data_IF_087402528547
#
_entry.id   IF_087402528547
#
_cell.length_a   1.000
_cell.length_b   1.000
_cell.length_c   1.000
_cell.angle_alpha   90.00
_cell.angle_beta   90.00
_cell.angle_gamma   90.00
#
_symmetry.space_group_name_H-M   'P 1'
#
loop_
_entity.id
_entity.type
_entity.pdbx_description
1 polymer ?
#
# COMPACT_ATOMS: atom_id res chain seq x y z
N UNK A 1 -12.12 25.83 -21.61
CA UNK A 1 -13.42 25.27 -21.55
C UNK A 1 -13.25 23.83 -21.81
N UNK A 2 -13.43 22.90 -20.95
CA UNK A 2 -14.10 21.41 -21.47
C UNK A 2 -15.55 21.42 -21.87
N UNK A 3 -16.05 20.40 -22.59
CA UNK A 3 -17.10 20.33 -23.76
C UNK A 3 -17.73 19.76 -22.07
N UNK A 4 -19.36 19.87 -21.91
CA UNK A 4 -20.11 19.43 -21.48
C UNK A 4 -20.09 17.58 -21.12
N UNK A 5 -19.43 17.12 -22.42
CA UNK A 5 -18.99 15.65 -23.16
C UNK A 5 -17.87 15.13 -22.18
N UNK A 6 -17.35 16.12 -21.82
CA UNK A 6 -15.38 16.03 -21.02
C UNK A 6 -16.23 15.41 -19.40
N UNK A 7 -17.10 15.49 -18.76
CA UNK A 7 -17.00 15.23 -17.67
C UNK A 7 -17.13 14.02 -17.56
N UNK A 8 -16.31 13.01 -16.75
CA UNK A 8 -16.32 12.17 -15.78
C UNK A 8 -17.52 11.93 -14.35
N UNK A 9 -18.55 10.87 -14.62
CA UNK A 9 -19.59 11.36 -13.67
C UNK A 9 -19.19 9.84 -12.95
N UNK A 10 -18.39 10.17 -11.79
CA UNK A 10 -18.00 8.89 -10.79
C UNK A 10 -19.49 8.58 -9.84
N UNK A 11 -19.37 7.49 -8.82
CA UNK A 11 -19.58 6.83 -8.11
C UNK A 11 -18.97 6.53 -6.58
N UNK A 12 -19.70 6.49 -5.70
CA UNK A 12 -18.75 6.27 -4.27
C UNK A 12 -19.56 5.50 -4.10
N UNK A 13 -18.90 3.97 -4.05
CA UNK A 13 -19.02 2.67 -3.11
C UNK A 13 -18.26 2.78 -1.39
N UNK A 14 -18.88 2.96 -0.57
CA UNK A 14 -18.04 2.71 0.41
C UNK A 14 -18.36 4.26 0.84
N UNK A 15 -19.34 4.98 1.71
CA UNK A 15 -19.11 5.92 1.83
C UNK A 15 -18.43 6.61 3.41
N UNK A 16 -17.44 5.79 3.80
CA UNK A 16 -16.60 5.89 5.31
C UNK A 16 -15.78 6.70 5.27
N UNK A 17 -14.53 7.22 5.86
CA UNK A 17 -13.84 7.99 5.93
C UNK A 17 -12.96 8.00 4.79
N UNK A 18 -12.18 7.25 4.63
CA UNK A 18 -11.97 7.27 3.12
C UNK A 18 -12.43 7.31 2.10
N UNK A 19 -13.52 6.69 1.51
CA UNK A 19 -14.31 6.74 0.58
C UNK A 19 -14.39 8.26 0.16
N UNK A 20 -14.88 9.25 1.45
CA UNK A 20 -15.40 10.23 1.50
C UNK A 20 -14.16 11.32 0.92
N UNK A 21 -12.67 10.71 1.65
CA UNK A 21 -11.48 11.60 1.11
C UNK A 21 -11.24 11.42 -0.66
N UNK A 22 -11.71 10.17 -0.52
CA UNK A 22 -11.27 10.06 -2.06
C UNK A 22 -12.44 10.61 -2.86
N UNK A 23 -13.46 10.69 -2.78
CA UNK A 23 -14.42 11.81 -3.12
C UNK A 23 -14.23 13.08 -3.49
N UNK A 24 -13.97 13.91 -2.45
CA UNK A 24 -13.18 14.95 -1.88
C UNK A 24 -11.92 15.05 -2.99
N UNK A 25 -11.05 14.48 -3.09
CA UNK A 25 -9.93 14.64 -4.06
C UNK A 25 -10.44 14.35 -5.26
N UNK A 26 -11.02 13.43 -6.06
CA UNK A 26 -11.56 13.11 -7.00
C UNK A 26 -12.29 14.11 -7.63
N UNK A 27 -13.44 14.85 -7.06
CA UNK A 27 -14.14 16.13 -6.95
C UNK A 27 -13.09 17.22 -7.20
N UNK A 28 -12.29 17.40 -6.39
CA UNK A 28 -11.39 18.76 -6.91
C UNK A 28 -10.32 18.53 -7.94
N UNK A 29 -10.94 17.63 -9.01
CA UNK A 29 -10.50 17.49 -10.29
C UNK A 29 -11.10 18.05 -11.27
N UNK A 30 -10.48 18.92 -12.07
CA UNK A 30 -11.34 19.32 -12.89
C UNK A 30 -11.91 18.43 -14.08
N UNK A 31 -13.61 18.51 -14.21
CA UNK A 31 -14.27 17.71 -14.97
C UNK A 31 -14.63 16.45 -14.52
N UNK A 32 -14.41 16.04 -13.26
CA UNK A 32 -14.92 15.30 -12.45
C UNK A 32 -16.05 15.41 -11.66
N UNK A 33 -17.47 14.78 -11.29
CA UNK A 33 -18.89 15.11 -10.71
C UNK A 33 -19.00 13.43 -10.12
N UNK A 34 -18.92 14.02 -8.79
CA UNK A 34 -20.26 12.65 -7.76
C UNK A 34 -21.53 12.73 -8.03
N UNK A 35 -22.16 11.95 -8.64
CA UNK A 35 -23.62 11.50 -8.89
C UNK A 35 -24.46 10.80 -8.06
N UNK A 36 -23.54 9.89 -7.45
CA UNK A 36 -24.37 8.89 -7.06
C UNK A 36 -22.83 8.35 -5.70
N UNK A 37 -23.75 7.72 -4.59
CA UNK A 37 -23.19 7.27 -3.57
C UNK A 37 -23.64 6.23 -2.65
N UNK A 38 -23.05 4.96 -2.48
CA UNK A 38 -23.51 3.67 -1.71
C UNK A 38 -22.60 3.43 -0.58
N UNK A 39 -23.92 3.35 0.70
CA UNK A 39 -23.02 2.80 2.06
C UNK A 39 -24.19 1.78 2.83
N UNK A 40 -23.66 1.04 3.62
CA UNK A 40 -24.78 -0.45 4.51
C UNK A 40 -25.09 1.48 5.64
N UNK A 41 -24.79 1.84 5.92
CA UNK A 41 -25.07 3.01 7.00
C UNK A 41 -25.73 4.58 6.59
N UNK A 42 -27.25 4.42 7.23
CA UNK A 42 -28.09 5.67 6.88
C UNK A 42 -27.36 7.05 6.88
N UNK A 43 -26.59 7.44 8.09
CA UNK A 43 -26.31 8.69 8.31
C UNK A 43 -25.18 9.03 7.26
N UNK A 44 -24.16 7.92 7.11
CA UNK A 44 -23.47 8.21 5.82
C UNK A 44 -23.97 8.67 4.56
N UNK A 45 -25.10 7.87 4.56
CA UNK A 45 -25.90 8.49 2.67
C UNK A 45 -26.09 9.60 3.07
N UNK A 46 -26.78 10.29 4.37
CA UNK A 46 -27.69 11.91 4.72
C UNK A 46 -26.52 12.45 4.82
N UNK A 47 -25.45 12.18 4.82
CA UNK A 47 -24.07 12.98 5.22
C UNK A 47 -23.40 13.31 3.66
N UNK A 48 -23.39 12.86 2.74
CA UNK A 48 -23.31 12.62 1.38
C UNK A 48 -24.34 13.51 0.60
N UNK A 49 -25.53 13.13 0.74
CA UNK A 49 -26.83 14.76 0.50
C UNK A 49 -26.06 16.37 0.83
N UNK A 50 -26.11 15.83 2.50
CA UNK A 50 -25.08 17.71 3.16
C UNK A 50 -24.41 17.88 2.11
N UNK A 51 -23.77 17.01 2.05
CA UNK A 51 -22.47 17.09 1.19
C UNK A 51 -22.23 17.75 -0.14
N UNK A 52 -22.76 16.95 -0.82
CA UNK A 52 -22.77 16.86 -2.62
C UNK A 52 -24.35 17.59 -2.92
N UNK A 53 -25.15 18.07 -1.97
CA UNK A 53 -26.24 18.05 -2.53
C UNK A 53 -27.20 17.16 -2.52
N UNK A 54 -28.67 18.14 -2.35
CA UNK A 54 -30.08 16.86 -2.13
C UNK A 54 -30.56 15.92 -3.42
N UNK A 55 -29.98 16.25 -4.06
CA UNK A 55 -30.01 15.90 -5.87
C UNK A 55 -29.26 14.53 -6.17
N UNK A 56 -27.77 14.21 -4.96
CA UNK A 56 -27.16 12.73 -5.66
C UNK A 56 -27.95 11.99 -4.96
N UNK A 57 -28.35 10.93 -6.44
CA UNK A 57 -28.59 9.94 -5.95
C UNK A 57 -27.67 9.08 -4.41
N UNK A 58 -28.24 8.33 -3.83
CA UNK A 58 -27.93 7.61 -2.39
C UNK A 58 -28.81 6.05 -2.50
N UNK A 59 -27.86 5.28 -2.17
CA UNK A 59 -28.32 3.71 -2.13
C UNK A 59 -27.85 3.03 -1.30
N UNK A 60 -28.01 1.53 -0.38
CA UNK A 60 -28.18 0.69 0.17
C UNK A 60 -27.35 -0.17 -0.40
N UNK A 61 -27.39 -0.31 -1.74
CA UNK A 61 -27.37 -1.44 -2.82
C UNK A 61 -26.95 -1.13 -3.65
N UNK A 62 -25.30 -1.77 -3.51
CA UNK A 62 -24.42 -1.40 -4.17
C UNK A 62 -24.83 -1.46 -5.93
N UNK A 63 -25.64 -2.94 -6.38
CA UNK A 63 -25.94 -3.16 -7.73
C UNK A 63 -26.48 -1.90 -8.48
N UNK A 64 -27.28 -0.95 -7.40
CA UNK A 64 -27.92 0.10 -8.34
C UNK A 64 -26.67 1.18 -9.20
N UNK A 65 -25.92 1.26 -8.39
CA UNK A 65 -24.64 1.79 -8.60
C UNK A 65 -24.40 1.41 -10.10
N UNK A 66 -24.32 -0.01 -10.14
CA UNK A 66 -23.38 -0.89 -11.29
C UNK A 66 -24.38 -0.70 -12.41
N UNK A 67 -25.59 -1.03 -12.16
CA UNK A 67 -26.61 -0.72 -12.91
C UNK A 67 -27.07 0.60 -14.06
N UNK A 68 -26.73 1.90 -13.16
CA UNK A 68 -26.30 3.01 -13.36
C UNK A 68 -25.73 3.44 -15.27
N UNK A 69 -26.32 3.69 -16.11
CA UNK A 69 -25.86 4.09 -17.61
C UNK A 69 -25.15 5.27 -17.50
N UNK A 70 -25.44 6.38 -16.48
CA UNK A 70 -24.70 7.46 -16.59
C UNK A 70 -23.31 7.66 -15.62
N UNK A 71 -23.35 6.42 -14.73
CA UNK A 71 -21.91 6.10 -13.92
C UNK A 71 -20.57 5.97 -15.11
N UNK A 72 -19.87 6.64 -15.09
CA UNK A 72 -18.50 6.50 -15.86
C UNK A 72 -17.47 5.56 -15.87
N UNK A 73 -17.16 6.32 -13.93
CA UNK A 73 -16.32 5.25 -13.17
C UNK A 73 -16.76 5.24 -11.16
N UNK A 74 -16.25 4.08 -11.15
CA UNK A 74 -16.63 3.98 -9.68
C UNK A 74 -15.44 4.15 -8.55
N UNK A 75 -15.55 4.53 -7.33
CA UNK A 75 -14.34 4.75 -6.24
C UNK A 75 -15.07 3.40 -5.48
N UNK A 76 -14.22 2.61 -5.07
CA UNK A 76 -14.72 1.42 -4.05
C UNK A 76 -13.88 1.37 -3.18
N UNK A 77 -14.23 2.24 -1.71
CA UNK A 77 -13.73 2.09 -0.49
C UNK A 77 -14.56 1.39 0.64
N UNK A 78 -15.19 0.27 0.56
CA UNK A 78 -15.80 -0.40 1.06
C UNK A 78 -14.78 -1.54 2.09
N UNK A 79 -15.04 -2.06 3.55
CA UNK A 79 -14.07 -2.75 3.77
C UNK A 79 -14.00 -3.90 2.54
N UNK A 80 -12.24 -4.81 2.80
CA UNK A 80 -11.78 -5.57 2.21
C UNK A 80 -12.50 -6.64 1.90
N UNK A 81 -13.52 -7.24 2.13
CA UNK A 81 -14.26 -8.34 1.67
C UNK A 81 -15.12 -8.30 0.49
N UNK A 82 -15.24 -6.97 0.26
CA UNK A 82 -16.08 -6.34 -0.79
C UNK A 82 -15.09 -6.00 -2.45
N UNK A 83 -14.42 -5.85 -2.00
CA UNK A 83 -13.27 -5.21 -2.56
C UNK A 83 -13.33 -5.84 -4.32
N UNK A 84 -12.99 -7.27 -4.37
CA UNK A 84 -12.99 -7.82 -5.79
C UNK A 84 -14.07 -8.15 -5.64
N UNK A 85 -14.98 -8.13 -5.39
CA UNK A 85 -16.90 -8.65 -6.08
C UNK A 85 -17.12 -7.34 -6.69
N UNK A 86 -17.36 -6.23 -5.99
CA UNK A 86 -17.87 -4.72 -6.42
C UNK A 86 -16.73 -4.47 -7.51
N UNK A 87 -15.76 -4.74 -8.05
CA UNK A 87 -14.53 -4.76 -8.87
C UNK A 87 -15.12 -5.22 -9.92
N UNK A 88 -15.17 -6.05 -9.65
CA UNK A 88 -15.75 -7.56 -10.73
C UNK A 88 -16.72 -6.72 -11.43
N UNK A 89 -17.07 -6.69 -11.01
CA UNK A 89 -19.01 -6.36 -11.21
C UNK A 89 -19.17 -5.11 -12.21
N UNK A 90 -18.34 -3.79 -11.51
CA UNK A 90 -18.55 -2.84 -11.79
C UNK A 90 -17.88 -2.82 -13.50
N UNK A 91 -16.60 -3.36 -13.41
CA UNK A 91 -15.52 -3.59 -14.79
C UNK A 91 -16.93 -4.39 -16.04
N UNK A 92 -17.02 -5.60 -15.11
CA UNK A 92 -18.31 -6.57 -16.51
C UNK A 92 -19.38 -5.28 -16.83
N UNK A 93 -19.63 -4.48 -15.79
CA UNK A 93 -20.66 -3.28 -16.21
C UNK A 93 -20.38 -2.01 -17.32
N UNK A 94 -18.96 -2.22 -17.73
CA UNK A 94 -18.10 -1.20 -18.87
C UNK A 94 -18.03 -0.10 -17.66
N UNK A 95 -17.64 0.03 -16.51
CA UNK A 95 -17.45 0.93 -15.80
C UNK A 95 -15.48 1.17 -15.18
N UNK A 96 -14.87 2.10 -15.35
CA UNK A 96 -13.63 2.80 -14.80
C UNK A 96 -13.67 2.25 -13.42
N UNK A 97 -12.64 1.92 -12.73
CA UNK A 97 -12.88 1.44 -11.16
C UNK A 97 -11.60 2.20 -10.49
N UNK A 98 -11.60 2.48 -9.50
CA UNK A 98 -10.54 3.02 -8.40
C UNK A 98 -10.65 2.38 -7.21
N UNK A 99 -10.20 1.30 -7.00
CA UNK A 99 -10.74 0.54 -5.20
C UNK A 99 -9.67 0.77 -4.37
N UNK A 100 -9.85 1.03 -3.28
CA UNK A 100 -9.05 1.09 -2.58
C UNK A 100 -8.25 -0.15 -1.85
N UNK A 101 -7.21 -0.32 -1.55
CA UNK A 101 -6.52 -1.56 -1.09
C UNK A 101 -6.78 -1.84 -0.01
N UNK A 102 -6.72 -3.30 0.62
CA UNK A 102 -5.76 -3.95 -0.32
C UNK A 102 -7.06 -4.09 -1.74
N UNK A 103 -6.02 -4.45 -2.89
CA UNK A 103 -7.57 -5.32 -3.87
C UNK A 103 -8.37 -6.25 -3.76
N UNK A 104 -7.66 -6.92 -2.58
CA UNK A 104 -8.47 -8.60 -2.50
C UNK A 104 -8.17 -8.81 -1.03
N UNK A 105 -9.67 -9.77 -0.44
CA UNK A 105 -9.39 -9.96 1.04
C UNK A 105 -8.55 -10.94 0.96
N UNK A 106 -8.90 -12.09 -0.17
CA UNK A 106 -7.89 -13.14 0.22
C UNK A 106 -7.47 -12.94 -1.62
N UNK A 107 -6.22 -14.12 -1.53
CA UNK A 107 -5.00 -13.85 -2.27
C UNK A 107 -6.05 -14.94 -3.80
N UNK A 108 -6.58 -15.87 -3.63
CA UNK A 108 -7.34 -16.71 -4.82
C UNK A 108 -8.27 -15.39 -5.53
N UNK A 109 -8.39 -14.91 -5.10
CA UNK A 109 -9.39 -13.49 -5.32
C UNK A 109 -8.74 -12.67 -6.71
N UNK A 110 -7.24 -12.55 -6.44
CA UNK A 110 -6.62 -11.73 -7.12
C UNK A 110 -6.90 -11.51 -8.59
N UNK A 111 -6.78 -13.22 -9.13
CA UNK A 111 -6.74 -14.01 -10.55
C UNK A 111 -8.16 -13.62 -11.52
N UNK A 112 -8.82 -13.16 -10.56
CA UNK A 112 -10.68 -13.28 -11.31
C UNK A 112 -10.45 -11.56 -11.63
N UNK A 113 -9.98 -10.86 -10.20
CA UNK A 113 -9.60 -9.43 -10.94
C UNK A 113 -9.25 -8.92 -11.99
N UNK A 114 -7.67 -9.80 -12.15
CA UNK A 114 -6.67 -9.31 -13.06
C UNK A 114 -8.06 -9.49 -14.40
N UNK A 115 -8.36 -10.90 -14.51
CA UNK A 115 -8.97 -11.18 -15.75
C UNK A 115 -10.22 -10.32 -16.40
N UNK A 116 -10.86 -9.65 -14.96
CA UNK A 116 -11.94 -8.84 -15.20
C UNK A 116 -11.16 -7.38 -15.56
N UNK A 117 -10.35 -6.65 -15.30
CA UNK A 117 -9.70 -5.85 -16.00
C UNK A 117 -9.53 -6.15 -17.41
N UNK A 118 -8.48 -7.03 -17.64
CA UNK A 118 -7.95 -7.37 -19.10
C UNK A 118 -9.16 -7.34 -20.19
N UNK A 119 -10.30 -8.20 -19.74
CA UNK A 119 -11.26 -8.13 -20.77
C UNK A 119 -12.52 -7.27 -20.79
N UNK A 120 -12.00 -6.30 -20.12
CA UNK A 120 -13.53 -4.80 -19.81
C UNK A 120 -12.56 -3.95 -20.79
N UNK A 121 -11.76 -3.69 -21.14
CA UNK A 121 -11.13 -2.28 -21.69
C UNK A 121 -11.14 -1.22 -20.91
N UNK A 122 -11.32 -1.14 -19.70
CA UNK A 122 -11.74 -0.20 -18.60
C UNK A 122 -10.62 -0.10 -17.64
N UNK A 123 -10.19 1.37 -17.38
CA UNK A 123 -8.63 1.51 -16.36
C UNK A 123 -9.70 0.82 -14.74
N UNK A 124 -8.74 0.58 -14.56
CA UNK A 124 -9.04 0.00 -13.10
C UNK A 124 -7.48 0.05 -12.30
N UNK A 125 -7.55 0.92 -11.39
CA UNK A 125 -6.37 1.24 -10.54
C UNK A 125 -6.69 1.09 -8.80
N UNK A 126 -5.29 0.15 -8.05
CA UNK A 126 -5.89 0.09 -6.91
C UNK A 126 -5.56 1.31 -6.30
N UNK A 127 -5.87 1.69 -5.09
CA UNK A 127 -5.96 2.84 -4.41
C UNK A 127 -4.77 2.87 -3.48
N UNK A 128 -3.48 2.18 -3.97
CA UNK A 128 -2.14 2.34 -3.01
C UNK A 128 -1.45 3.64 -3.61
N UNK A 129 -1.85 4.49 -2.60
CA UNK A 129 -0.97 6.32 -3.13
C UNK A 129 0.51 6.15 -3.42
N UNK A 130 1.53 4.93 -2.35
CA UNK A 130 2.51 5.08 -2.64
C UNK A 130 3.39 4.98 -4.16
N UNK A 131 2.42 4.78 -4.80
CA UNK A 131 3.03 4.52 -6.29
C UNK A 131 2.87 6.10 -6.62
N UNK A 132 2.42 6.51 -6.37
CA UNK A 132 2.46 8.07 -6.97
C UNK A 132 3.35 8.94 -6.13
N UNK A 133 3.49 8.57 -5.47
CA UNK A 133 4.79 9.46 -4.34
C UNK A 133 5.74 10.51 -5.28
N UNK A 134 5.80 11.39 -5.07
CA UNK A 134 7.07 12.38 -5.80
C UNK A 134 8.18 11.72 -5.29
N UNK A 135 8.27 11.50 -3.63
CA UNK A 135 9.47 10.92 -2.90
C UNK A 135 9.72 9.66 -3.16
N UNK A 136 9.04 8.70 -3.23
CA UNK A 136 9.24 7.29 -4.04
C UNK A 136 9.17 7.37 -5.17
N UNK A 137 8.94 8.21 -6.49
CA UNK A 137 9.67 8.23 -7.54
C UNK A 137 11.12 8.66 -7.54
N UNK A 138 11.42 9.97 -6.77
CA UNK A 138 12.70 10.26 -6.44
C UNK A 138 13.76 9.52 -6.65
N UNK A 139 12.82 8.57 -5.26
CA UNK A 139 13.95 7.93 -4.72
C UNK A 139 14.34 6.20 -5.66
N UNK A 140 13.52 5.82 -6.62
CA UNK A 140 13.61 5.39 -8.11
C UNK A 140 14.73 5.96 -8.50
N UNK A 141 14.99 7.01 -9.15
CA UNK A 141 15.42 8.01 -9.76
C UNK A 141 16.65 7.69 -9.33
N UNK A 142 16.84 8.16 -8.04
CA UNK A 142 18.41 7.90 -7.17
C UNK A 142 18.80 6.11 -6.88
N UNK A 143 17.65 5.62 -6.67
CA UNK A 143 18.10 4.02 -6.76
C UNK A 143 19.11 3.62 -7.97
N UNK A 144 18.19 4.01 -9.00
CA UNK A 144 18.83 3.43 -10.85
C UNK A 144 19.98 3.95 -11.21
N UNK A 145 20.41 5.47 -10.54
CA UNK A 145 21.79 6.05 -10.59
C UNK A 145 22.95 5.35 -9.78
N UNK A 146 22.42 4.31 -8.71
CA UNK A 146 23.76 3.77 -7.71
C UNK A 146 23.44 4.21 -6.50
N UNK A 147 23.29 5.79 -6.19
CA UNK A 147 23.25 6.44 -5.15
C UNK A 147 23.68 5.76 -3.78
N UNK A 148 23.27 4.54 -3.48
CA UNK A 148 23.63 3.54 -2.66
C UNK A 148 24.84 2.62 -3.01
N UNK A 149 25.23 2.41 -4.11
CA UNK A 149 25.88 0.79 -4.27
C UNK A 149 24.26 -0.11 -4.66
N UNK A 150 25.59 -1.27 -4.14
CA UNK A 150 24.03 -2.05 -4.28
C UNK A 150 23.87 -2.72 -2.94
N UNK A 151 22.25 -2.72 -3.22
CA UNK A 151 21.33 -3.31 -2.60
C UNK A 151 21.33 -4.81 -1.68
N UNK A 152 21.67 -4.22 -0.70
CA UNK A 152 21.48 -5.82 0.32
C UNK A 152 20.14 -6.10 1.59
N UNK A 153 19.52 -4.82 1.92
CA UNK A 153 18.22 -5.20 2.97
C UNK A 153 17.60 -3.73 2.69
N UNK A 154 16.01 -3.86 2.95
CA UNK A 154 15.15 -2.89 3.19
C UNK A 154 14.41 -3.19 4.72
N UNK A 155 14.75 -2.18 4.93
CA UNK A 155 13.74 -1.86 6.39
C UNK A 155 12.28 -1.24 6.35
N UNK A 156 11.00 -1.49 6.69
CA UNK A 156 9.91 -0.89 6.69
C UNK A 156 9.34 -0.68 7.65
N UNK A 157 8.44 0.29 7.90
CA UNK A 157 7.93 0.34 9.70
C UNK A 157 6.53 1.24 9.39
N UNK A 158 5.44 1.06 10.25
CA UNK A 158 4.53 1.98 10.49
C UNK A 158 3.92 1.91 11.86
N UNK A 159 5.03 2.59 12.34
CA UNK A 159 4.14 2.79 13.89
C UNK A 159 3.28 3.59 14.46
N UNK A 160 2.31 3.13 15.12
CA UNK A 160 0.94 4.05 15.77
C UNK A 160 1.17 3.99 17.31
N UNK A 161 0.35 4.61 17.50
CA UNK A 161 0.51 5.01 19.42
C UNK A 161 -1.12 5.74 19.64
N UNK A 162 -1.95 6.11 18.92
CA UNK A 162 -3.20 6.82 19.19
C UNK A 162 -4.36 5.58 18.85
N UNK A 163 -5.33 5.74 19.65
CA UNK A 163 -6.69 5.29 19.30
C UNK A 163 -7.38 4.75 18.43
N UNK A 164 -7.33 6.18 17.39
CA UNK A 164 -7.61 6.13 15.79
C UNK A 164 -6.91 5.41 15.25
N UNK A 165 -5.43 5.67 15.44
CA UNK A 165 -4.36 4.58 14.04
C UNK A 165 -4.49 3.04 14.64
N UNK A 166 -4.93 2.79 16.10
CA UNK A 166 -5.24 1.28 16.27
C UNK A 166 -6.70 0.91 15.48
N UNK A 167 -7.50 1.83 15.08
CA UNK A 167 -9.03 1.57 14.37
C UNK A 167 -10.36 1.70 15.49
N UNK A 168 -9.84 2.26 17.07
CA UNK A 168 -10.68 2.74 17.67
C UNK A 168 -11.68 3.57 17.22
N UNK A 169 -12.59 3.51 15.66
CA UNK A 169 -13.12 4.41 15.40
C UNK A 169 -14.52 4.46 16.35
N UNK A 170 -15.08 5.64 15.83
CA UNK A 170 -16.66 6.21 16.79
C UNK A 170 -17.75 5.40 16.52
N UNK A 171 -18.57 5.07 17.21
CA UNK A 171 -19.59 4.12 16.76
C UNK A 171 -20.58 5.22 16.93
N UNK A 172 -21.74 5.20 16.25
CA UNK A 172 -22.51 6.42 16.18
C UNK A 172 -23.53 5.91 17.02
N UNK A 173 -24.60 6.55 17.74
CA UNK A 173 -25.28 6.34 19.04
C UNK A 173 -26.77 5.73 18.22
N UNK A 174 -26.77 5.99 17.46
CA UNK A 174 -27.88 5.42 16.57
C UNK A 174 -27.78 4.15 15.56
N UNK A 175 -26.39 3.78 15.81
CA UNK A 175 -25.90 2.40 15.04
C UNK A 175 -27.20 1.42 15.70
N UNK A 176 -27.37 0.73 14.90
CA UNK A 176 -28.93 -0.49 14.77
C UNK A 176 -29.12 -1.00 13.74
N UNK A 177 -29.77 -2.47 13.58
CA UNK A 177 -30.36 -3.01 12.32
C UNK A 177 -31.01 -2.44 11.62
N UNK A 178 -31.69 -1.53 11.93
CA UNK A 178 -32.61 -0.22 10.90
C UNK A 178 -31.67 0.65 10.79
N UNK A 179 -31.19 1.52 10.72
CA UNK A 179 -29.91 2.23 10.51
C UNK A 179 -28.34 1.87 9.83
N UNK A 180 -28.36 0.58 10.02
CA UNK A 180 -27.34 -0.15 9.01
C UNK A 180 -28.12 -1.38 8.73
N UNK A 181 -28.13 -1.82 7.36
CA UNK A 181 -27.74 -2.85 6.42
C UNK A 181 -26.55 -3.85 7.21
N UNK A 182 -26.98 -4.49 7.81
CA UNK A 182 -25.92 -5.39 8.59
C UNK A 182 -25.70 -6.99 7.70
N UNK A 183 -27.04 -7.37 6.57
CA UNK A 183 -26.99 -8.49 5.98
C UNK A 183 -26.20 -7.92 4.70
N UNK A 184 -26.17 -6.76 4.26
CA UNK A 184 -25.88 -6.77 3.14
C UNK A 184 -24.19 -6.59 3.32
N UNK A 185 -23.59 -5.44 4.50
CA UNK A 185 -22.68 -5.12 5.10
C UNK A 185 -21.97 -7.08 5.17
N UNK A 186 -22.03 -7.97 5.62
CA UNK A 186 -21.51 -9.18 5.67
C UNK A 186 -21.47 -9.47 4.77
N UNK A 187 -21.72 -9.74 3.44
CA UNK A 187 -21.65 -10.20 1.81
C UNK A 187 -21.49 -11.73 2.10
N UNK A 188 -20.56 -12.24 1.97
CA UNK A 188 -19.87 -13.64 2.09
C UNK A 188 -19.34 -14.24 3.18
N UNK A 189 -19.18 -12.94 3.70
CA UNK A 189 -18.94 -13.23 5.14
C UNK A 189 -19.55 -14.20 6.30
N UNK A 190 -18.78 -14.83 7.22
CA UNK A 190 -19.97 -15.37 8.20
C UNK A 190 -20.90 -14.43 8.80
N UNK A 191 -22.23 -15.05 8.39
CA UNK A 191 -23.66 -14.76 8.90
C UNK A 191 -23.50 -14.49 10.72
N UNK A 192 -23.36 -13.21 11.33
CA UNK A 192 -23.47 -12.96 12.93
C UNK A 192 -24.48 -12.39 12.81
N UNK A 193 -24.89 -12.28 14.36
CA UNK A 193 -25.66 -11.65 15.12
C UNK A 193 -25.50 -9.47 14.48
N UNK A 194 -26.31 -9.11 15.13
CA UNK A 194 -25.61 -7.47 14.88
C UNK A 194 -24.65 -7.07 15.79
N UNK A 195 -23.47 -6.69 15.73
CA UNK A 195 -22.83 -5.92 15.92
C UNK A 195 -21.81 -4.80 15.40
N UNK A 196 -22.51 -3.45 16.21
CA UNK A 196 -21.72 -1.98 15.76
C UNK A 196 -20.10 -2.20 15.71
N UNK A 197 -19.51 -2.86 16.77
CA UNK A 197 -18.39 -3.09 16.75
C UNK A 197 -17.66 -3.37 15.29
N UNK A 198 -18.09 -4.85 14.92
CA UNK A 198 -17.61 -4.98 13.89
C UNK A 198 -17.94 -4.35 12.31
N UNK A 199 -19.18 -3.80 12.58
CA UNK A 199 -19.57 -2.85 11.37
C UNK A 199 -18.68 -1.68 11.60
N UNK A 200 -18.39 -0.93 12.41
CA UNK A 200 -17.90 0.35 12.67
C UNK A 200 -16.11 0.17 12.66
N UNK A 201 -16.10 -0.77 13.33
CA UNK A 201 -14.39 -1.15 13.44
C UNK A 201 -14.03 -2.46 12.86
N UNK A 202 -14.70 -2.60 11.21
CA UNK A 202 -14.32 -3.68 10.69
C UNK A 202 -12.91 -4.22 10.34
N UNK A 203 -12.38 -3.59 10.05
CA UNK A 203 -10.75 -3.64 10.23
C UNK A 203 -10.10 -4.62 11.52
N UNK A 204 -10.52 -4.65 12.18
CA UNK A 204 -10.37 -5.16 13.65
C UNK A 204 -10.64 -6.88 13.57
N UNK A 205 -11.36 -7.13 12.41
CA UNK A 205 -11.95 -8.13 12.41
C UNK A 205 -11.86 -9.16 11.25
N UNK A 206 -11.27 -10.18 11.00
CA UNK A 206 -10.23 -10.98 9.87
C UNK A 206 -11.63 -11.45 8.92
N UNK A 207 -12.98 -11.57 9.38
CA UNK A 207 -14.15 -11.83 8.86
C UNK A 207 -14.41 -10.53 7.52
N UNK A 208 -14.29 -9.02 7.82
CA UNK A 208 -14.15 -8.34 6.82
C UNK A 208 -12.76 -7.09 6.41
N UNK A 209 -11.67 -7.68 7.22
CA UNK A 209 -10.66 -6.83 7.16
C UNK A 209 -9.45 -7.81 6.95
N UNK A 210 -7.89 -7.38 6.21
CA UNK A 210 -7.19 -8.32 6.36
C UNK A 210 -6.30 -7.98 7.53
N UNK A 211 -6.40 -7.06 8.37
CA UNK A 211 -5.58 -6.75 9.74
C UNK A 211 -4.49 -5.53 9.26
N UNK A 212 -3.32 -5.60 9.95
CA UNK A 212 -2.11 -4.94 9.34
C UNK A 212 -1.57 -5.55 8.62
N UNK A 213 -1.64 -6.74 7.78
CA UNK A 213 -1.06 -7.22 6.46
C UNK A 213 -1.35 -6.71 5.43
N UNK A 214 -3.00 -6.70 5.23
CA UNK A 214 -3.40 -6.16 3.93
C UNK A 214 -3.26 -4.76 4.02
N UNK A 215 -3.63 -4.54 5.44
CA UNK A 215 -4.10 -2.65 5.56
C UNK A 215 -3.12 -2.01 5.48
N UNK A 216 -1.67 -2.16 6.16
CA UNK A 216 -0.30 -1.32 5.82
C UNK A 216 0.68 -1.89 5.38
N UNK A 217 1.03 -3.45 5.80
CA UNK A 217 1.95 -3.77 5.13
C UNK A 217 2.08 -3.98 3.50
N UNK A 218 1.20 -3.90 2.64
CA UNK A 218 1.10 -3.57 1.35
C UNK A 218 1.64 -2.60 1.25
N UNK A 219 1.27 -0.78 1.60
CA UNK A 219 1.63 0.09 1.33
C UNK A 219 3.49 -0.02 1.41
N UNK A 220 3.66 -0.64 2.42
CA UNK A 220 5.34 -0.70 2.72
C UNK A 220 5.62 -1.48 1.50
N UNK A 221 4.81 -3.00 0.82
CA UNK A 221 5.44 -3.49 -0.04
C UNK A 221 5.07 -2.49 -1.98
N UNK A 222 4.57 -1.90 -1.54
CA UNK A 222 4.06 -1.04 -3.31
C UNK A 222 5.45 -0.02 -3.04
N UNK A 223 5.88 0.62 -1.79
CA UNK A 223 6.46 1.65 -1.84
C UNK A 223 7.92 0.76 -2.35
N UNK A 224 8.40 -0.38 -1.71
CA UNK A 224 9.42 -1.11 -1.88
C UNK A 224 9.50 -1.90 -3.76
N UNK A 225 8.33 -2.03 -3.97
CA UNK A 225 8.25 -1.91 -5.70
C UNK A 225 8.21 -0.69 -6.39
N UNK A 226 8.12 -0.12 -5.84
CA UNK A 226 7.98 1.07 -6.67
C UNK A 226 9.20 1.81 -6.75
N UNK A 227 10.00 1.53 -6.12
CA UNK A 227 11.79 1.83 -5.72
C UNK A 227 12.65 0.87 -6.47
N UNK A 228 12.58 -0.11 -6.20
CA UNK A 228 13.10 -0.98 -6.69
C UNK A 228 13.17 -1.57 -8.09
N UNK A 229 11.39 -1.57 -7.99
CA UNK A 229 11.02 -2.14 -9.28
C UNK A 229 11.29 -3.78 -9.68
N UNK A 230 10.84 -4.40 -7.82
CA UNK A 230 11.00 -5.76 -8.01
C UNK A 230 9.47 -6.67 -8.25
N UNK A 231 9.39 -7.72 -8.26
CA UNK A 231 7.98 -8.09 -9.08
C UNK A 231 7.71 -8.78 -7.37
N UNK A 232 8.38 -9.36 -6.45
CA UNK A 232 7.80 -9.87 -5.06
C UNK A 232 8.91 -10.81 -4.68
N UNK A 233 8.56 -11.51 -3.14
CA UNK A 233 9.99 -12.24 -2.75
C UNK A 233 9.31 -14.12 -3.03
N UNK A 234 10.03 -14.68 -3.04
CA UNK A 234 10.17 -16.68 -2.69
C UNK A 234 9.67 -16.79 -1.57
N UNK A 235 10.05 -16.37 -0.35
CA UNK A 235 9.91 -16.55 0.64
C UNK A 235 9.74 -15.58 2.26
N UNK A 236 8.59 -15.89 2.85
CA UNK A 236 7.62 -15.39 3.80
C UNK A 236 7.76 -15.89 5.30
N UNK A 237 8.36 -15.06 6.29
CA UNK A 237 7.87 -15.92 7.50
C UNK A 237 7.76 -14.13 8.11
N UNK A 238 5.93 -14.53 9.15
CA UNK A 238 5.57 -13.29 10.05
C UNK A 238 5.48 -14.17 11.28
N UNK A 239 5.57 -12.79 12.09
CA UNK A 239 5.35 -13.05 14.09
C UNK A 239 4.92 -11.76 14.64
N UNK A 240 4.04 -12.39 15.34
CA UNK A 240 3.19 -11.04 16.47
C UNK A 240 2.26 -11.31 17.23
N UNK A 241 0.95 -10.63 17.02
CA UNK A 241 -0.02 -11.19 17.91
C UNK A 241 -0.93 -9.82 18.99
N UNK A 242 -1.90 -9.93 19.94
CA UNK A 242 -2.03 -9.32 20.31
C UNK A 242 -1.85 -8.99 22.10
N UNK A 243 -1.12 -7.89 21.91
CA UNK A 243 0.25 -7.08 22.74
C UNK A 243 -0.83 -6.52 23.78
N UNK A 244 -1.45 -5.19 23.03
CA UNK A 244 -1.48 -4.22 23.88
C UNK A 244 -3.37 -4.00 23.75
N UNK A 245 -4.10 -3.88 22.97
CA UNK A 245 -5.21 -3.83 22.38
C UNK A 245 -6.38 -5.04 22.49
N UNK A 246 -6.89 -5.17 24.01
CA UNK A 246 -7.40 -6.12 24.00
C UNK A 246 -8.81 -5.88 24.09
N UNK A 247 -9.64 -5.21 23.05
CA UNK A 247 -11.09 -4.55 22.20
C UNK A 247 -11.44 -5.43 21.97
N UNK A 248 -11.34 -6.86 21.76
CA UNK A 248 -12.17 -8.16 21.13
C UNK A 248 -11.97 -8.43 19.77
N UNK A 249 -10.71 -7.35 19.48
CA UNK A 249 -10.20 -7.83 17.83
C UNK A 249 -9.78 -9.60 17.64
N UNK A 250 -9.73 -9.82 16.14
CA UNK A 250 -8.73 -11.35 16.16
C UNK A 250 -7.62 -10.85 15.05
N UNK A 251 -7.48 -9.49 15.09
CA UNK A 251 -6.16 -9.23 14.04
C UNK A 251 -5.47 -8.30 15.23
N UNK A 252 -3.95 -8.84 14.73
CA UNK A 252 -2.53 -8.51 15.67
C UNK A 252 -2.36 -6.72 15.56
N UNK A 253 -1.73 -6.03 16.93
CA UNK A 253 -1.73 -5.43 16.89
C UNK A 253 -0.56 -4.88 16.92
N UNK A 254 0.28 -5.92 16.70
CA UNK A 254 1.96 -5.98 16.51
C UNK A 254 2.22 -7.33 15.62
N UNK A 255 2.88 -6.49 14.53
CA UNK A 255 3.44 -8.06 13.41
C UNK A 255 4.99 -7.34 13.33
N UNK A 256 5.18 -8.18 12.60
CA UNK A 256 6.95 -8.63 12.17
C UNK A 256 6.95 -9.05 11.23
N UNK A 257 7.91 -8.62 9.69
CA UNK A 257 7.86 -9.83 9.04
C UNK A 257 9.24 -10.09 8.27
N UNK A 258 9.56 -11.07 7.81
CA UNK A 258 10.67 -10.73 6.49
C UNK A 258 10.31 -11.53 5.64
N UNK A 259 10.87 -11.22 4.48
CA UNK A 259 11.30 -11.94 3.36
C UNK A 259 12.41 -11.81 2.05
N UNK A 260 12.42 -12.74 1.77
CA UNK A 260 13.26 -13.06 0.93
C UNK A 260 12.88 -12.44 -0.54
N UNK A 261 13.74 -11.34 -1.57
CA UNK A 261 13.94 -11.35 -2.34
C UNK A 261 14.55 -11.97 -3.21
N UNK A 262 14.68 -12.29 -4.85
CA UNK A 262 15.59 -13.79 -5.23
C UNK A 262 16.66 -12.59 -6.01
N UNK A 263 17.77 -12.89 -6.51
CA UNK A 263 18.34 -12.38 -7.49
C UNK A 263 17.47 -12.42 -9.16
N UNK A 264 17.43 -10.79 -9.64
CA UNK A 264 17.45 -10.85 -11.12
C UNK A 264 18.21 -10.35 -11.62
N UNK A 265 18.24 -9.93 -13.06
CA UNK A 265 18.74 -9.59 -13.90
C UNK A 265 19.20 -8.00 -13.81
N UNK A 266 18.41 -7.19 -13.03
CA UNK A 266 18.08 -6.40 -12.83
C UNK A 266 18.63 -5.82 -10.92
N UNK A 267 18.29 -6.81 -9.83
CA UNK A 267 18.92 -6.94 -8.62
C UNK A 267 19.82 -7.78 -7.94
N UNK A 268 20.31 -7.38 -6.87
CA UNK A 268 21.06 -8.88 -6.42
C UNK A 268 20.20 -9.36 -5.87
N UNK A 269 20.33 -10.10 -4.81
CA UNK A 269 19.36 -11.06 -3.58
C UNK A 269 19.13 -9.73 -2.48
N UNK A 270 17.80 -9.82 -1.95
CA UNK A 270 17.89 -8.98 -0.71
C UNK A 270 16.95 -9.49 0.40
N UNK A 271 17.58 -8.93 1.84
CA UNK A 271 15.90 -9.12 2.22
C UNK A 271 15.69 -7.65 2.54
N UNK A 272 14.21 -7.96 3.07
CA UNK A 272 13.05 -6.86 3.18
C UNK A 272 12.60 -7.43 4.57
N UNK A 273 12.69 -6.42 6.01
CA UNK A 273 12.39 -6.74 7.22
C UNK A 273 10.89 -5.14 7.32
N UNK A 274 9.72 -5.50 7.74
CA UNK A 274 8.83 -5.10 8.41
C UNK A 274 8.33 -5.14 9.33
N UNK A 275 7.48 -4.18 9.87
CA UNK A 275 6.84 -4.08 10.92
C UNK A 275 5.86 -2.66 11.12
N UNK A 276 4.98 -3.47 12.29
CA UNK A 276 3.71 -2.37 12.68
C UNK A 276 3.85 -2.45 14.03
N UNK A 277 3.18 -1.27 14.76
CA UNK A 277 3.35 -1.44 16.42
C UNK A 277 1.84 -0.43 16.33
N UNK A 278 0.76 -0.99 17.03
CA UNK A 278 -0.53 -0.02 17.06
C UNK A 278 0.00 0.66 18.47
N UNK A 279 1.01 0.54 19.25
CA UNK A 279 1.62 1.22 20.64
C UNK A 279 2.59 1.31 20.96
N UNK A 280 3.50 2.13 19.90
CA UNK A 280 4.87 2.05 19.48
C UNK A 280 5.85 2.96 21.26
N UNK A 281 4.65 3.50 21.63
CA UNK A 281 5.43 4.36 23.05
C UNK A 281 6.15 5.03 22.38
N UNK A 282 6.12 6.06 20.82
CA UNK A 282 6.33 7.32 20.48
C UNK A 282 5.53 7.98 19.43
N UNK A 283 6.30 9.17 19.21
CA UNK A 283 5.40 9.50 17.82
C UNK A 283 4.73 9.03 16.58
N UNK A 284 4.02 8.80 16.36
CA UNK A 284 3.53 7.81 14.76
C UNK A 284 4.59 8.19 13.66
N UNK A 285 4.91 6.89 12.79
CA UNK A 285 5.69 7.04 11.99
C UNK A 285 5.74 5.98 10.83
N UNK A 286 6.16 6.44 9.87
CA UNK A 286 6.23 5.23 8.75
C UNK A 286 7.91 5.74 7.83
N UNK A 287 7.93 4.66 7.23
CA UNK A 287 9.29 4.51 6.23
C UNK A 287 9.49 3.32 5.67
N UNK A 288 10.23 3.80 4.37
CA UNK A 288 10.80 2.37 4.15
C UNK A 288 12.26 2.85 3.50
N UNK A 289 13.26 2.42 4.43
CA UNK A 289 14.62 2.47 4.49
C UNK A 289 15.80 1.35 3.60
N UNK A 290 16.18 1.71 2.32
CA UNK A 290 16.80 1.11 1.34
C UNK A 290 18.54 1.01 1.99
N UNK A 291 19.00 0.02 2.27
CA UNK A 291 20.26 -0.10 2.76
C UNK A 291 21.39 -0.84 1.34
N UNK A 292 22.45 -0.20 1.08
CA UNK A 292 22.87 -0.05 0.00
C UNK A 292 24.71 -0.50 0.59
N UNK A 293 25.59 -0.99 -0.42
CA UNK A 293 26.76 -1.45 -0.26
C UNK A 293 27.70 0.16 0.28
N UNK A 294 27.17 1.41 -0.43
CA UNK A 294 27.71 2.73 -0.60
C UNK A 294 26.72 3.92 0.79
N UNK A 295 25.92 3.50 0.79
CA UNK A 295 24.69 4.29 2.09
C UNK A 295 23.61 3.90 1.56
N UNK A 296 22.53 4.94 2.36
CA UNK A 296 20.91 4.56 2.77
C UNK A 296 20.39 5.15 2.03
N UNK A 297 18.92 5.21 1.54
CA UNK A 297 17.78 6.13 1.48
C UNK A 297 16.93 6.28 2.66
N UNK A 298 16.33 6.57 3.14
CA UNK A 298 14.81 6.44 3.99
C UNK A 298 13.76 7.42 3.16
N UNK A 299 12.91 6.57 3.01
CA UNK A 299 11.67 7.56 2.38
C UNK A 299 10.53 7.71 3.04
N UNK A 300 9.52 8.78 3.66
CA UNK A 300 7.88 8.70 3.59
C UNK A 300 7.01 9.34 2.33
N UNK A 301 6.22 9.88 2.86
CA UNK A 301 4.89 10.80 1.81
C UNK A 301 6.33 12.10 1.35
N UNK A 302 6.78 12.68 2.50
CA UNK A 302 6.93 13.78 1.80
C UNK A 302 8.37 14.03 2.46
N UNK A 303 9.32 13.22 2.45
CA UNK A 303 10.78 13.10 2.51
C UNK A 303 11.41 12.04 1.75
N UNK A 304 12.49 12.67 1.97
CA UNK A 304 13.80 11.26 1.42
C UNK A 304 14.63 11.79 1.61
N UNK A 305 15.49 10.90 2.53
CA UNK A 305 17.10 11.50 3.39
C UNK A 305 17.84 10.02 2.76
N UNK A 306 18.68 10.79 1.78
CA UNK A 306 19.89 9.97 0.83
C UNK A 306 21.55 10.20 2.21
N UNK A 307 21.97 9.29 2.57
CA UNK A 307 23.09 9.11 3.38
C UNK A 307 24.19 8.31 2.69
N UNK A 308 25.08 8.85 2.69
CA UNK A 308 26.51 8.20 1.97
C UNK A 308 27.44 8.38 3.15
N UNK A 309 27.80 7.26 3.61
CA UNK A 309 29.11 7.45 4.57
C UNK A 309 30.33 6.44 3.46
N UNK A 310 31.52 7.55 4.11
CA UNK A 310 32.61 7.06 3.29
C UNK A 310 32.87 5.66 3.75
N UNK A 311 33.56 5.05 2.77
CA UNK A 311 33.91 3.71 3.30
C UNK A 311 35.39 3.70 4.05
N UNK A 312 34.94 3.04 5.11
CA UNK A 312 35.99 2.93 6.47
C UNK A 312 37.02 2.48 5.40
N UNK A 313 38.55 3.04 5.94
CA UNK A 313 39.86 2.35 5.50
C UNK A 313 40.14 0.49 6.14
N UNK A 314 38.86 -0.48 5.64
CA UNK A 314 38.67 -1.31 6.29
C UNK A 314 40.05 -2.31 6.34
N UNK A 315 41.18 -1.43 6.48
CA UNK A 315 42.15 -2.44 6.67
C UNK A 315 42.42 -3.35 8.20
N UNK A 316 42.52 -5.00 8.04
CA UNK A 316 42.39 -5.95 8.72
C UNK A 316 43.01 -5.50 10.03
N UNK A 317 42.54 -4.91 11.19
CA UNK A 317 43.21 -5.15 12.95
C UNK A 317 43.68 -6.14 13.12
N UNK A 318 43.33 -7.01 12.88
CA UNK A 318 43.65 -8.45 13.22
C UNK A 318 45.20 -8.97 12.86
N UNK A 319 45.53 -8.12 12.08
CA UNK A 319 47.37 -7.89 11.18
C UNK A 319 47.86 -7.44 12.67
N UNK A 320 47.59 -6.82 13.35
CA UNK A 320 48.16 -6.53 14.39
C UNK A 320 49.58 -8.11 15.21
N UNK A 321 48.92 -8.94 15.01
CA UNK A 321 48.95 -9.87 15.24
C UNK A 321 50.48 -10.90 14.78
N UNK A 322 50.75 -10.38 13.53
CA UNK A 322 51.77 -10.79 12.69
C UNK A 322 53.43 -9.65 13.51
N UNK A 323 54.42 -10.50 12.54
CA UNK A 323 55.52 -9.46 12.63
C UNK A 323 55.04 -8.36 11.33
N UNK A 324 55.78 -7.12 12.43
CA UNK A 324 56.03 -5.83 11.95
C UNK A 324 56.10 -5.46 10.56
N UNK A 325 57.25 -6.34 9.35
CA UNK A 325 57.57 -6.48 8.40
C UNK A 325 56.16 -7.34 7.63
N UNK A 326 55.82 -8.12 8.22
CA UNK A 326 54.63 -9.12 8.03
C UNK A 326 53.30 -8.07 7.50
N UNK A 327 52.71 -6.46 8.62
CA UNK A 327 52.21 -6.02 8.67
C UNK A 327 52.56 -4.94 7.70
N UNK A 328 53.49 -4.58 7.23
CA UNK A 328 54.03 -3.56 6.40
C UNK A 328 53.53 -4.07 5.33
N UNK A 329 53.82 -5.44 4.80
CA UNK A 329 53.89 -5.83 3.07
C UNK A 329 51.66 -6.65 3.36
N UNK A 330 51.30 -6.79 4.32
CA UNK A 330 50.09 -6.63 3.72
C UNK A 330 49.65 -5.46 3.97
N UNK A 331 50.07 -4.49 4.52
CA UNK A 331 48.95 -3.24 4.39
C UNK A 331 49.32 -2.22 3.08
N UNK A 332 50.48 -2.64 2.13
CA UNK A 332 50.92 -2.26 1.30
C UNK A 332 50.34 -2.85 0.00
N UNK A 333 50.31 -4.53 0.23
CA UNK A 333 49.35 -5.50 -0.63
C UNK A 333 47.95 -5.00 -0.53
N UNK A 334 47.39 -4.72 0.21
CA UNK A 334 45.83 -4.06 0.85
C UNK A 334 45.95 -2.90 0.18
N UNK A 335 46.49 -1.75 0.12
CA UNK A 335 46.58 -0.66 -0.95
C UNK A 335 46.53 -0.67 -2.13
N UNK A 336 47.60 -1.40 -2.55
CA UNK A 336 47.39 -1.26 -4.40
C UNK A 336 45.63 -2.19 -4.52
N UNK A 337 45.41 -3.13 -4.09
CA UNK A 337 44.02 -4.35 -4.27
C UNK A 337 43.04 -2.70 -3.74
N UNK A 338 43.02 -2.15 -3.05
CA UNK A 338 42.02 -1.39 -2.73
C UNK A 338 42.00 0.83 -2.99
N UNK A 339 42.46 0.91 -3.91
CA UNK A 339 42.26 2.23 -4.53
C UNK A 339 41.69 3.23 -3.53
N UNK A 340 41.79 4.58 -3.47
CA UNK A 340 40.92 5.17 -2.64
C UNK A 340 39.43 4.92 -3.83
N UNK A 341 38.11 4.91 -3.18
CA UNK A 341 37.03 4.92 -3.98
C UNK A 341 36.76 6.21 -4.95
N UNK A 342 36.78 6.08 -5.79
CA UNK A 342 36.34 7.27 -6.92
C UNK A 342 35.20 7.68 -6.21
N UNK A 343 35.72 9.18 -5.46
CA UNK A 343 33.99 10.21 -4.88
C UNK A 343 33.51 10.15 -6.23
N UNK A 344 32.21 9.87 -6.33
CA UNK A 344 30.85 9.61 -6.72
C UNK A 344 30.80 11.00 -7.14
N UNK A 345 30.62 11.77 -8.37
CA UNK A 345 30.42 13.40 -8.15
C UNK A 345 28.45 13.23 -8.17
N UNK A 346 28.11 11.96 -8.78
CA UNK A 346 26.42 12.31 -8.57
C UNK A 346 25.90 12.36 -7.20
N UNK A 347 26.83 11.76 -6.23
CA UNK A 347 26.52 12.00 -4.74
C UNK A 347 26.83 12.06 -3.81
N UNK A 348 27.60 13.67 -3.04
CA UNK A 348 28.58 13.45 -2.44
C UNK A 348 28.27 13.32 -1.03
N UNK A 349 29.26 12.40 0.22
CA UNK A 349 29.34 12.02 1.37
C UNK A 349 28.35 13.15 2.07
N UNK A 350 27.42 12.41 2.86
CA UNK A 350 27.12 13.21 3.81
C UNK A 350 25.25 12.56 3.77
N UNK A 351 25.00 13.55 4.04
CA UNK A 351 23.22 13.35 4.07
C UNK A 351 22.15 14.74 2.98
N UNK A 352 22.02 14.20 1.99
CA UNK A 352 21.22 14.81 1.24
C UNK A 352 19.83 14.47 1.31
N UNK A 353 18.97 15.92 1.42
CA UNK A 353 17.39 15.95 1.86
C UNK A 353 16.75 16.90 0.50
N UNK A 354 15.75 15.89 0.18
CA UNK A 354 14.41 16.10 -0.25
C UNK A 354 13.32 16.01 0.27
N UNK A 355 12.30 16.93 -0.25
CA UNK A 355 10.46 17.02 0.11
C UNK A 355 9.59 17.41 -0.68
N UNK A 356 8.82 17.25 -0.24
CA UNK A 356 7.83 17.92 -1.38
C UNK A 356 6.33 17.77 -0.34
N UNK A 357 5.53 18.54 -0.85
CA UNK A 357 3.92 19.43 -0.07
C UNK A 357 2.79 19.13 -1.35
N UNK A 358 3.31 17.84 -1.98
CA UNK A 358 2.36 17.39 -3.32
C UNK A 358 1.75 15.92 -2.31
N UNK A 359 0.14 15.89 -2.28
CA UNK A 359 -0.36 14.73 -1.54
C UNK A 359 -0.12 13.40 -2.79
N UNK A 360 0.37 12.97 -2.08
CA UNK A 360 0.13 11.34 -3.04
C UNK A 360 -0.88 11.00 -3.42
N UNK A 361 -1.94 11.31 -2.39
CA UNK A 361 -3.47 10.90 -2.62
C UNK A 361 -4.27 11.49 -4.03
N UNK A 362 -3.81 13.15 -4.17
CA UNK A 362 -3.89 13.91 -4.86
C UNK A 362 -3.77 13.15 -6.98
N UNK A 363 -2.12 13.05 -6.60
CA UNK A 363 -1.52 12.26 -7.51
C UNK A 363 -1.97 11.36 -8.32
N UNK A 364 -2.41 10.80 -7.21
CA UNK A 364 -2.65 9.08 -7.72
C UNK A 364 -4.05 9.02 -8.24
N UNK A 365 -5.33 10.27 -7.88
CA UNK A 365 -6.36 10.40 -8.05
C UNK A 365 -6.35 11.25 -9.58
N UNK A 366 -5.40 11.71 -10.02
CA UNK A 366 -4.96 12.41 -10.96
C UNK A 366 -4.68 11.45 -11.75
N UNK A 367 -3.51 10.54 -11.70
CA UNK A 367 -3.24 9.87 -12.77
C UNK A 367 -4.47 8.96 -13.29
N UNK A 368 -5.61 8.62 -12.26
CA UNK A 368 -6.15 7.67 -12.80
C UNK A 368 -7.54 8.11 -13.27
N UNK A 369 -7.80 9.52 -13.41
CA UNK A 369 -8.40 10.08 -14.46
C UNK A 369 -7.87 10.71 -15.89
N UNK A 370 -6.21 10.67 -15.57
CA UNK A 370 -5.63 11.23 -16.81
C UNK A 370 -5.51 9.77 -17.51
N UNK A 371 -5.56 8.35 -17.03
CA UNK A 371 -5.55 7.28 -17.87
C UNK A 371 -6.80 7.09 -18.41
N UNK A 372 -8.17 7.64 -17.82
CA UNK A 372 -9.54 7.59 -18.21
C UNK A 372 -8.88 8.49 -19.87
N UNK A 373 -9.31 9.82 -19.64
CA UNK A 373 -9.05 10.62 -20.58
C UNK A 373 -8.05 10.48 -21.89
N UNK A 374 -7.54 10.18 -21.49
CA UNK A 374 -6.03 10.36 -22.13
C UNK A 374 -5.43 8.98 -22.70
N UNK A 375 -5.69 8.49 -22.21
CA UNK A 375 -5.34 6.72 -22.20
C UNK A 375 -3.70 6.71 -22.09
N UNK A 376 -3.28 7.75 -21.08
CA UNK A 376 -2.15 7.78 -20.05
C UNK A 376 -2.06 6.27 -19.51
N UNK A 377 -0.48 5.98 -18.87
CA UNK A 377 -0.28 4.36 -18.84
C UNK A 377 -1.15 4.81 -17.15
N UNK A 378 -1.76 2.96 -17.17
CA UNK A 378 -1.63 2.77 -15.49
C UNK A 378 -0.33 3.00 -14.65
N UNK A 379 -1.00 3.64 -13.57
CA UNK A 379 0.36 3.94 -12.64
C UNK A 379 0.31 2.28 -11.72
N UNK A 380 -0.98 2.09 -11.20
CA UNK A 380 -0.90 0.73 -10.82
C UNK A 380 -2.30 -0.54 -10.91
N UNK A 381 -1.94 -1.29 -11.86
CA UNK A 381 -3.30 -2.26 -12.47
C UNK A 381 -3.63 -3.30 -11.62
N UNK A 382 -4.35 -3.97 -11.64
CA UNK A 382 -4.51 -5.28 -10.69
C UNK A 382 -3.48 -6.40 -10.54
N UNK A 383 -2.36 -6.03 -11.64
CA UNK A 383 -1.30 -7.10 -11.61
C UNK A 383 -0.14 -6.61 -10.66
N UNK A 384 -0.01 -5.72 -10.68
CA UNK A 384 0.89 -4.86 -9.76
C UNK A 384 0.19 -4.91 -8.08
N UNK A 385 -1.14 -4.31 -8.23
CA UNK A 385 -1.93 -4.46 -7.02
C UNK A 385 -1.66 -6.04 -6.43
N UNK A 386 -2.13 -7.46 -6.82
CA UNK A 386 -1.85 -8.34 -6.04
C UNK A 386 -0.22 -9.18 -6.09
N UNK A 387 0.35 -8.14 -6.78
CA UNK A 387 1.81 -8.10 -6.23
C UNK A 387 2.38 -7.57 -4.81
N UNK A 388 1.72 -6.93 -4.65
CA UNK A 388 1.48 -6.23 -3.10
C UNK A 388 1.25 -6.52 -2.15
N UNK A 389 -0.19 -6.77 -2.65
CA UNK A 389 -1.12 -7.76 -1.63
C UNK A 389 -0.93 -9.45 -1.35
N UNK A 390 -0.97 -10.08 -2.56
CA UNK A 390 -0.29 -11.50 -1.85
C UNK A 390 0.54 -11.93 -0.96
N UNK A 391 2.00 -11.28 -1.41
CA UNK A 391 3.38 -11.58 -0.13
C UNK A 391 2.46 -10.60 1.09
N UNK A 392 1.93 -9.57 0.95
CA UNK A 392 1.32 -9.04 2.34
C UNK A 392 0.52 -10.04 3.14
N UNK A 393 -0.89 -10.36 2.35
CA UNK A 393 -1.46 -11.20 3.23
C UNK A 393 -1.04 -12.34 3.75
N UNK A 394 0.16 -13.13 2.61
CA UNK A 394 0.88 -14.51 3.05
C UNK A 394 1.25 -14.26 4.55
N UNK A 395 1.89 -12.76 4.88
CA UNK A 395 2.05 -12.59 6.41
C UNK A 395 1.10 -13.13 7.88
N UNK A 396 -0.46 -12.61 7.07
CA UNK A 396 -1.14 -13.40 8.20
C UNK A 396 -1.17 -14.54 8.17
N UNK A 397 -1.07 -15.58 7.16
CA UNK A 397 -1.08 -16.99 6.69
C UNK A 397 0.29 -17.58 7.88
N UNK A 398 1.55 -16.82 7.58
CA UNK A 398 2.74 -17.07 8.47
C UNK A 398 2.62 -17.12 9.86
N UNK A 399 1.54 -16.08 10.06
CA UNK A 399 1.78 -15.68 11.47
C UNK A 399 0.70 -16.77 12.22
N UNK A 400 -0.60 -17.42 11.61
CA UNK A 400 -1.32 -17.67 11.93
C UNK A 400 -0.69 -19.32 12.05
N UNK A 401 -0.13 -19.85 11.16
CA UNK A 401 0.56 -21.02 10.79
C UNK A 401 1.66 -21.49 11.34
N UNK A 402 2.32 -20.10 11.76
CA UNK A 402 3.33 -20.55 12.75
C UNK A 402 5.11 -21.11 11.82
N UNK A 403 4.65 -20.87 9.95
CA UNK A 403 5.68 -21.43 9.46
C UNK A 403 5.95 -20.82 8.56
N UNK A 404 7.02 -20.92 7.84
CA UNK A 404 7.26 -19.75 6.16
C UNK A 404 6.41 -20.32 5.42
N UNK A 405 6.18 -19.03 4.72
CA UNK A 405 4.79 -19.46 3.78
C UNK A 405 6.00 -19.45 2.11
N UNK A 406 5.46 -19.88 0.83
CA UNK A 406 6.28 -19.92 -0.22
C UNK A 406 5.34 -18.64 -1.06
N UNK A 407 5.84 -17.96 -1.87
CA UNK A 407 5.36 -17.59 -2.90
C UNK A 407 5.95 -17.07 -4.53
N UNK A 408 5.33 -17.62 -5.68
CA UNK A 408 5.67 -17.28 -6.63
C UNK A 408 5.11 -16.09 -7.07
N UNK A 409 6.29 -15.33 -7.75
CA UNK A 409 6.19 -13.58 -8.11
C UNK A 409 5.81 -13.72 -9.49
N UNK A 410 6.53 -14.48 -10.45
CA UNK A 410 5.67 -14.89 -11.55
C UNK A 410 4.53 -15.17 -11.90
N UNK A 411 3.95 -16.04 -11.62
CA UNK A 411 2.31 -16.68 -11.13
C UNK A 411 1.53 -16.15 -10.34
N UNK A 412 1.93 -15.26 -9.62
CA UNK A 412 1.37 -14.53 -8.35
C UNK A 412 0.64 -15.39 -7.42
N UNK A 413 1.07 -16.70 -6.87
CA UNK A 413 0.58 -17.65 -6.68
C UNK A 413 1.60 -17.96 -5.35
N UNK A 414 0.35 -19.17 -4.19
CA UNK A 414 1.38 -19.55 -3.43
C UNK A 414 1.86 -21.08 -3.88
N UNK A 415 3.46 -21.27 -3.50
CA UNK A 415 4.38 -22.04 -3.65
C UNK A 415 4.05 -23.76 -3.27
#
# INVERSE_FOLDING_TARGET
>A
MHSVNDTIQIALIGSGGMGQGDAKLATSIDGVKLIAACDCYEGRLEHMKETYGKDIFVTRNYQEIVGRKDVDAVIIATPDHWHSRISIDCLNAGKHVYCEKPMVHAIEEGKSVINAQQKSDKVFQVGSQYRSSLMYLKARELFRSGAIGTLNMVEAWLDRNTAIGAWQYTIPPDASPTTCDWQQFQGSAPKLPWDPKRFFRWRNYRDYGTGVAGDLFVHLITGLHTVTESVGPTRIYATGGLRYWKDGRDVPDVMLATMDYPKTAALPAFNFVLRVNFKSGVEESFGVKFIGSDGTMTVSFTDLDVERVPRPDGFDDTVSSFSNSMQERLRKAWKENHPPASVSTLTPNGVQKYNSDSSPHLEHHKNFYRSIREGAPLIEDATFGLRAAGPALLTNQSLFEGKFMSWDPDSMSMG
#
